data_IF_718701147766
#
_entry.id   IF_718701147766
#
_cell.length_a   1.000
_cell.length_b   1.000
_cell.length_c   1.000
_cell.angle_alpha   90.00
_cell.angle_beta   90.00
_cell.angle_gamma   90.00
#
_symmetry.space_group_name_H-M   'P 1'
#
loop_
_entity.id
_entity.type
_entity.pdbx_description
1 polymer ?
#
# COMPACT_ATOMS: atom_id res chain seq x y z
N UNK A 1 26.50 -2.69 2.67
CA UNK A 1 25.81 -1.65 3.53
C UNK A 1 26.33 -1.66 5.03
N UNK A 2 26.59 -0.05 5.25
CA UNK A 2 27.76 -0.17 6.49
C UNK A 2 26.15 0.33 7.47
N UNK A 3 26.97 0.55 8.68
CA UNK A 3 25.98 0.89 9.86
C UNK A 3 25.81 1.94 10.17
N UNK A 4 25.73 2.71 9.36
CA UNK A 4 25.21 4.82 8.74
C UNK A 4 23.79 4.17 8.22
N UNK A 5 23.99 3.68 7.10
CA UNK A 5 23.02 3.50 6.54
C UNK A 5 21.89 2.50 7.08
N UNK A 6 21.72 1.59 7.97
CA UNK A 6 21.25 0.73 8.80
C UNK A 6 20.75 1.18 9.56
N UNK A 7 21.15 2.55 10.22
CA UNK A 7 20.36 3.25 11.19
C UNK A 7 19.79 4.18 10.45
N UNK A 8 20.18 4.88 9.41
CA UNK A 8 19.30 5.36 8.57
C UNK A 8 17.92 5.24 8.36
N UNK A 9 18.01 4.26 7.93
CA UNK A 9 17.01 3.64 7.14
C UNK A 9 15.86 3.07 8.48
N UNK A 10 16.45 2.50 9.92
CA UNK A 10 15.59 2.30 10.63
C UNK A 10 14.95 3.94 11.43
N UNK A 11 15.45 4.64 11.50
CA UNK A 11 14.89 6.16 12.19
C UNK A 11 13.75 6.42 10.49
N UNK A 12 14.19 6.23 9.34
CA UNK A 12 13.22 6.38 8.07
C UNK A 12 11.87 5.54 8.44
N UNK A 13 12.19 4.47 8.43
CA UNK A 13 11.13 3.29 8.77
C UNK A 13 10.27 3.44 9.64
N UNK A 14 10.50 4.04 11.04
CA UNK A 14 9.96 4.63 12.29
C UNK A 14 8.88 5.87 11.82
N UNK A 15 9.61 6.85 11.11
CA UNK A 15 9.30 8.65 10.97
C UNK A 15 7.99 8.03 10.09
N UNK A 16 8.63 7.17 9.12
CA UNK A 16 7.17 6.64 7.83
C UNK A 16 5.89 6.19 8.33
N UNK A 17 6.61 5.00 9.69
CA UNK A 17 5.51 4.58 9.95
C UNK A 17 4.65 5.18 11.07
N UNK A 18 5.25 6.55 11.43
CA UNK A 18 3.95 7.41 12.36
C UNK A 18 3.65 7.94 11.30
N UNK A 19 4.04 8.53 10.18
CA UNK A 19 3.41 9.22 9.21
C UNK A 19 2.37 8.93 8.63
N UNK A 20 2.36 7.42 8.47
CA UNK A 20 1.15 6.78 8.05
C UNK A 20 0.26 6.15 9.68
N UNK A 21 0.45 6.16 10.50
CA UNK A 21 -0.25 6.24 11.51
C UNK A 21 -1.01 7.65 11.55
N UNK A 22 -0.51 8.68 11.63
CA UNK A 22 -1.30 10.02 11.78
C UNK A 22 -2.03 10.63 10.44
N UNK A 23 -1.36 10.33 9.33
CA UNK A 23 -1.82 10.74 8.18
C UNK A 23 -2.98 9.95 7.33
N UNK A 24 -2.82 8.74 7.69
CA UNK A 24 -3.71 7.28 7.20
C UNK A 24 -3.05 6.77 6.00
N UNK A 25 -2.28 7.37 5.37
CA UNK A 25 -1.21 7.10 3.79
C UNK A 25 -0.67 7.39 3.84
N UNK A 26 0.15 6.90 2.80
CA UNK A 26 2.01 7.84 2.33
C UNK A 26 3.27 7.26 2.84
N UNK A 27 2.79 7.04 4.00
CA UNK A 27 4.74 6.98 4.69
C UNK A 27 5.33 5.54 4.11
N UNK A 28 4.66 4.74 3.58
CA UNK A 28 5.31 3.30 2.39
C UNK A 28 5.97 4.38 1.15
N UNK A 29 4.94 4.69 0.97
CA UNK A 29 5.92 5.87 -0.02
C UNK A 29 6.84 6.71 -0.06
N UNK A 30 7.13 6.75 0.80
CA UNK A 30 7.90 8.11 1.11
C UNK A 30 9.14 7.49 1.79
N UNK A 31 9.08 5.96 2.57
CA UNK A 31 9.73 4.65 2.92
C UNK A 31 10.78 4.91 1.99
N UNK A 32 9.93 4.54 0.67
CA UNK A 32 10.36 3.36 -0.88
C UNK A 32 11.21 4.31 -1.11
N UNK A 33 11.17 5.63 -1.11
CA UNK A 33 11.73 6.65 -1.80
C UNK A 33 13.12 6.85 -1.10
N UNK A 34 12.56 7.32 0.10
CA UNK A 34 14.23 7.21 1.14
C UNK A 34 15.04 5.84 0.79
N UNK A 35 14.46 4.37 0.72
CA UNK A 35 15.29 3.29 0.07
C UNK A 35 16.48 3.60 -0.76
N UNK A 36 15.82 4.18 -1.84
CA UNK A 36 16.10 4.28 -3.25
C UNK A 36 17.39 5.11 -3.47
N UNK A 37 18.45 6.11 -2.07
CA UNK A 37 19.01 6.27 -1.72
C UNK A 37 20.35 5.37 -1.63
N UNK A 38 20.09 4.90 -0.89
CA UNK A 38 20.75 3.77 0.27
C UNK A 38 21.11 1.79 0.00
N UNK A 39 19.66 1.20 -0.81
CA UNK A 39 19.35 0.27 -1.15
C UNK A 39 19.52 -0.15 -2.28
N UNK A 40 20.34 -0.88 -2.82
CA UNK A 40 20.62 -1.73 -4.14
C UNK A 40 19.19 -2.26 -4.37
N UNK A 41 18.98 -1.96 -6.16
CA UNK A 41 16.98 -1.52 -6.65
C UNK A 41 17.09 -3.59 -6.27
N UNK A 42 17.39 -4.22 -6.70
CA UNK A 42 17.22 -5.86 -5.96
C UNK A 42 16.93 -6.09 -4.90
N UNK A 43 17.08 -5.36 -4.16
CA UNK A 43 16.73 -6.03 -2.66
C UNK A 43 16.05 -4.57 -2.16
N UNK A 44 15.55 -3.73 -2.93
CA UNK A 44 14.65 -2.65 -2.44
C UNK A 44 13.32 -3.24 -2.66
N UNK A 45 12.60 -3.70 -3.51
CA UNK A 45 11.29 -4.11 -3.36
C UNK A 45 11.30 -4.99 -1.87
N UNK A 46 11.52 -6.10 -2.25
CA UNK A 46 12.03 -6.88 -1.11
C UNK A 46 11.80 -6.58 0.45
N UNK A 47 12.88 -5.75 0.94
CA UNK A 47 13.36 -5.06 2.14
C UNK A 47 12.11 -3.67 2.47
N UNK A 48 11.38 -3.28 1.02
CA UNK A 48 10.24 -2.26 1.49
C UNK A 48 9.03 -3.85 2.08
N UNK A 49 8.34 -3.91 1.42
CA UNK A 49 7.31 -5.35 1.28
C UNK A 49 7.70 -5.56 2.65
N UNK A 50 8.76 -6.69 3.63
CA UNK A 50 9.12 -6.82 4.43
C UNK A 50 8.73 -5.81 5.69
N UNK A 51 8.86 -4.90 5.46
CA UNK A 51 9.32 -3.33 6.60
C UNK A 51 7.86 -2.96 6.74
N UNK A 52 6.91 -2.81 5.74
CA UNK A 52 5.32 -2.70 5.46
C UNK A 52 5.01 -3.37 6.00
N UNK A 53 5.04 -4.67 5.58
CA UNK A 53 4.16 -5.85 6.18
C UNK A 53 4.36 -6.25 7.74
N UNK A 54 5.30 -5.86 8.39
CA UNK A 54 5.62 -5.43 10.13
C UNK A 54 4.71 -4.78 10.43
N UNK A 55 4.93 -3.10 9.68
CA UNK A 55 4.15 -1.88 10.11
C UNK A 55 2.85 -1.72 10.23
N UNK A 56 2.32 -2.18 9.10
CA UNK A 56 0.74 -2.43 9.03
C UNK A 56 0.09 -3.16 9.62
N UNK A 57 0.96 -4.57 10.22
CA UNK A 57 0.37 -5.87 11.02
C UNK A 57 0.50 -5.43 12.04
N UNK A 58 1.29 -4.66 12.92
CA UNK A 58 1.45 -4.17 13.84
C UNK A 58 0.29 -3.15 14.30
N UNK A 59 -0.21 -2.26 13.32
CA UNK A 59 -1.44 -1.44 13.46
C UNK A 59 -3.04 -2.30 13.41
N UNK A 60 -3.14 -2.97 12.96
CA UNK A 60 -3.69 -3.92 12.50
C UNK A 60 -3.80 -4.62 13.48
N UNK A 61 -3.23 -5.53 14.19
CA UNK A 61 -3.03 -6.16 15.52
C UNK A 61 -3.66 -4.86 17.13
N UNK A 62 -2.80 -3.57 16.80
CA UNK A 62 -3.33 -2.72 18.07
C UNK A 62 -5.01 -2.53 17.68
N UNK A 63 -5.04 -2.16 16.22
CA UNK A 63 -6.43 -1.72 16.11
C UNK A 63 -7.43 -2.73 15.63
N UNK A 64 -7.29 -4.35 15.97
CA UNK A 64 -8.12 -5.77 16.05
C UNK A 64 -9.60 -5.62 16.34
N UNK A 65 -9.42 -4.61 17.40
CA UNK A 65 -10.90 -5.06 17.99
C UNK A 65 -11.81 -4.16 17.57
N UNK A 66 -11.20 -2.57 16.91
CA UNK A 66 -11.57 -1.67 15.76
C UNK A 66 -12.01 -1.87 14.93
N UNK A 67 -11.58 -2.65 14.47
CA UNK A 67 -12.43 -3.35 13.04
C UNK A 67 -13.50 -3.67 12.95
N UNK A 68 -14.31 -3.33 12.11
CA UNK A 68 -15.29 -3.82 11.65
C UNK A 68 -15.59 -5.34 10.71
N UNK A 69 -15.56 -6.50 11.56
CA UNK A 69 -15.20 -7.83 11.05
C UNK A 69 -16.39 -7.65 9.61
N UNK A 70 -17.33 -6.92 9.93
CA UNK A 70 -18.24 -7.34 8.77
C UNK A 70 -17.69 -7.05 6.92
N UNK A 71 -17.77 -5.42 7.04
CA UNK A 71 -16.62 -5.14 5.95
C UNK A 71 -15.23 -5.40 5.87
N UNK A 72 -14.71 -6.33 6.65
CA UNK A 72 -13.33 -7.07 6.73
C UNK A 72 -13.95 -8.43 6.45
N UNK A 73 -14.45 -8.90 6.71
CA UNK A 73 -15.33 -10.50 6.00
C UNK A 73 -15.36 -9.96 4.33
N UNK A 74 -16.37 -8.97 3.90
CA UNK A 74 -16.48 -9.14 2.58
C UNK A 74 -15.23 -8.86 1.84
N UNK A 75 -14.15 -7.96 2.24
CA UNK A 75 -13.21 -7.23 1.49
C UNK A 75 -12.16 -8.29 1.39
N UNK A 76 -11.88 -9.33 2.50
CA UNK A 76 -10.75 -10.51 2.52
C UNK A 76 -11.16 -11.73 1.04
N UNK A 77 -12.41 -11.63 1.24
CA UNK A 77 -13.20 -12.23 0.12
C UNK A 77 -13.14 -12.70 -1.07
N UNK A 78 -13.30 -10.53 -1.57
CA UNK A 78 -12.74 -9.76 -2.81
C UNK A 78 -11.23 -10.04 -3.09
N UNK A 79 -10.41 -9.89 -2.44
CA UNK A 79 -9.02 -9.24 -2.01
C UNK A 79 -8.29 -10.77 -3.38
N UNK A 80 -8.63 -12.36 -2.55
CA UNK A 80 -7.90 -12.96 -3.68
C UNK A 80 -7.82 -12.88 -4.82
N UNK A 81 -9.46 -12.70 -5.60
CA UNK A 81 -9.46 -12.61 -6.69
C UNK A 81 -9.07 -11.38 -7.41
N UNK A 82 -8.84 -10.32 -6.71
CA UNK A 82 -8.08 -8.92 -7.50
C UNK A 82 -6.90 -9.15 -7.86
N UNK A 83 -5.89 -10.31 -6.68
CA UNK A 83 -4.85 -10.45 -6.42
C UNK A 83 -4.59 -11.80 -7.48
N UNK A 84 -5.40 -12.68 -8.28
CA UNK A 84 -4.74 -13.25 -9.45
C UNK A 84 -5.30 -12.72 -10.43
N UNK A 85 -6.15 -11.74 -10.85
CA UNK A 85 -6.63 -11.00 -11.92
C UNK A 85 -5.23 -10.16 -12.34
N UNK A 86 -4.58 -9.15 -10.97
CA UNK A 86 -3.15 -8.98 -11.28
C UNK A 86 -2.32 -9.28 -11.68
N UNK A 87 -2.30 -10.72 -11.30
CA UNK A 87 -1.20 -11.26 -11.57
C UNK A 87 -0.66 -12.05 -13.23
N UNK A 88 -2.10 -11.94 -13.64
CA UNK A 88 -2.56 -12.60 -14.94
C UNK A 88 -2.45 -11.01 -15.68
N UNK A 89 -2.45 -9.89 -15.35
CA UNK A 89 -2.32 -9.04 -15.77
C UNK A 89 -1.00 -8.43 -16.29
N UNK A 90 -0.24 -8.54 -14.97
CA UNK A 90 1.51 -8.08 -14.83
C UNK A 90 1.51 -9.03 -16.20
N UNK A 91 1.48 -10.79 -15.98
CA UNK A 91 2.14 -11.42 -17.36
C UNK A 91 2.54 -11.01 -18.59
N UNK A 92 1.20 -10.03 -18.79
CA UNK A 92 1.00 -9.65 -20.14
C UNK A 92 1.58 -8.26 -20.74
N UNK A 93 1.70 -7.53 -18.95
CA UNK A 93 2.27 -5.92 -19.73
C UNK A 93 3.68 -6.01 -19.79
N UNK A 94 4.49 -5.84 -21.04
CA UNK A 94 5.93 -5.69 -21.46
C UNK A 94 6.35 -4.12 -20.92
N UNK A 95 5.28 -3.13 -21.05
CA UNK A 95 5.65 -1.94 -20.94
C UNK A 95 5.56 -1.35 -19.24
N UNK A 96 6.34 -0.91 -19.65
CA UNK A 96 6.77 0.18 -17.93
C UNK A 96 6.19 1.29 -17.55
N UNK A 97 5.86 1.88 -18.47
CA UNK A 97 4.85 2.93 -18.67
C UNK A 97 3.61 2.84 -17.68
N UNK A 98 2.75 1.71 -18.09
CA UNK A 98 1.40 1.60 -17.83
C UNK A 98 1.70 1.66 -16.12
N UNK A 99 2.14 0.99 -15.33
CA UNK A 99 2.45 1.14 -13.76
C UNK A 99 2.78 2.63 -13.25
N UNK A 100 3.68 2.79 -14.25
CA UNK A 100 3.90 4.67 -13.69
C UNK A 100 3.02 5.47 -13.79
N UNK A 101 2.26 5.29 -14.96
CA UNK A 101 1.27 6.22 -14.62
C UNK A 101 0.27 5.69 -14.46
N UNK A 102 -0.42 4.78 -14.01
CA UNK A 102 -1.21 4.11 -12.68
C UNK A 102 -1.07 5.30 -11.56
N UNK A 103 0.31 5.05 -11.00
CA UNK A 103 1.25 5.31 -9.44
C UNK A 103 1.02 7.03 -9.32
N UNK A 104 1.48 7.64 -10.77
CA UNK A 104 1.35 8.53 -10.65
C UNK A 104 -0.14 9.08 -10.50
N UNK A 105 -1.17 8.84 -11.54
CA UNK A 105 -2.68 9.07 -11.27
C UNK A 105 -2.80 8.73 -9.71
N UNK A 106 -2.62 8.02 -9.12
CA UNK A 106 -3.20 7.87 -7.69
C UNK A 106 -2.34 8.08 -6.83
N UNK A 107 -1.12 9.05 -7.05
CA UNK A 107 -0.25 9.87 -6.21
C UNK A 107 -1.64 11.14 -6.12
N UNK A 108 -1.83 11.67 -7.11
CA UNK A 108 -2.23 12.83 -8.02
C UNK A 108 -3.63 13.33 -7.15
N UNK A 109 -3.89 11.77 -7.48
CA UNK A 109 -5.19 11.97 -6.64
C UNK A 109 -5.23 12.05 -5.10
N UNK A 110 -4.56 11.02 -4.28
CA UNK A 110 -4.11 10.84 -2.82
C UNK A 110 -3.76 12.33 -2.67
N UNK A 111 -2.85 13.49 -3.10
CA UNK A 111 -2.58 14.86 -2.88
C UNK A 111 -3.79 15.87 -3.36
N UNK A 112 -4.29 15.50 -4.14
CA UNK A 112 -5.15 16.80 -4.56
C UNK A 112 -6.67 16.83 -4.44
N UNK A 113 -7.25 15.21 -3.67
CA UNK A 113 -8.68 14.94 -3.50
C UNK A 113 -9.37 15.95 -2.82
N UNK A 114 -10.10 16.31 -2.95
CA UNK A 114 -11.07 17.28 -2.01
C UNK A 114 -11.42 16.65 -0.96
N UNK A 115 -11.26 18.03 -0.10
CA UNK A 115 -11.00 17.43 2.17
C UNK A 115 -12.59 17.57 2.15
N UNK A 116 -13.60 17.11 1.14
CA UNK A 116 -14.96 16.62 1.53
C UNK A 116 -15.45 16.07 0.32
N UNK A 117 -15.62 14.59 0.72
CA UNK A 117 -16.51 13.89 -0.64
C UNK A 117 -17.40 13.32 -0.28
N UNK A 118 -18.36 12.96 -1.04
CA UNK A 118 -19.75 13.15 -0.76
C UNK A 118 -20.06 11.79 0.18
N UNK A 119 -21.07 11.65 0.96
CA UNK A 119 -21.14 10.73 1.72
C UNK A 119 -21.73 9.30 0.56
N UNK A 120 -21.15 8.45 1.07
CA UNK A 120 -21.24 6.83 0.07
C UNK A 120 -21.80 5.86 1.09
N UNK A 121 -23.71 6.18 1.08
CA UNK A 121 -24.17 4.31 1.40
C UNK A 121 -24.02 3.57 0.67
N UNK A 122 -22.68 2.82 0.82
CA UNK A 122 -22.89 1.66 -0.44
C UNK A 122 -23.09 0.23 0.50
N UNK A 123 -23.71 -0.85 -0.13
CA UNK A 123 -24.07 -1.85 0.30
C UNK A 123 -23.00 -2.49 1.27
N UNK A 124 -23.03 -3.66 2.30
CA UNK A 124 -22.16 -4.44 2.38
C UNK A 124 -21.29 -5.34 1.63
N UNK A 125 -21.95 -5.82 0.67
CA UNK A 125 -21.68 -6.11 -0.31
C UNK A 125 -20.31 -6.25 -1.57
N UNK A 126 -20.64 -4.95 -1.43
CA UNK A 126 -19.53 -3.51 -2.31
C UNK A 126 -18.45 -3.56 -1.79
N UNK A 127 -17.68 -4.15 -0.22
CA UNK A 127 -16.57 -4.12 0.26
C UNK A 127 -16.01 -5.31 -0.71
N UNK A 128 -16.67 -6.48 -1.04
CA UNK A 128 -15.88 -7.27 -1.42
C UNK A 128 -15.47 -6.86 -3.47
N UNK A 129 -15.96 -5.87 -3.66
CA UNK A 129 -15.67 -5.49 -5.01
C UNK A 129 -14.32 -4.52 -4.97
N UNK A 130 -14.20 -3.47 -3.28
CA UNK A 130 -13.42 -3.00 -2.81
C UNK A 130 -12.03 -3.60 -2.67
N UNK A 131 -12.53 -5.03 -1.84
CA UNK A 131 -11.34 -5.69 -1.96
C UNK A 131 -10.59 -6.18 -3.17
N UNK A 132 -11.41 -6.36 -4.11
CA UNK A 132 -10.85 -6.50 -5.70
C UNK A 132 -10.15 -5.60 -6.12
N UNK A 133 -10.68 -4.77 -6.17
CA UNK A 133 -9.74 -3.65 -6.79
C UNK A 133 -8.53 -3.28 -5.70
N UNK A 134 -8.63 -3.42 -4.67
CA UNK A 134 -7.22 -2.98 -3.51
C UNK A 134 -6.35 -4.20 -3.90
N UNK A 135 -7.17 -5.80 -4.18
CA UNK A 135 -5.89 -6.52 -4.45
C UNK A 135 -5.37 -6.29 -6.09
N UNK A 136 -6.01 -5.73 -6.95
CA UNK A 136 -5.43 -5.12 -8.30
C UNK A 136 -4.28 -4.63 -7.80
N UNK A 137 -4.47 -3.23 -7.78
CA UNK A 137 -3.74 -1.97 -7.01
C UNK A 137 -3.07 -1.93 -6.63
N UNK A 138 -2.82 -3.01 -5.62
CA UNK A 138 -1.68 -3.61 -4.91
C UNK A 138 -0.76 -4.18 -5.35
N UNK A 139 -1.02 -5.09 -6.39
CA UNK A 139 -0.03 -5.15 -7.04
C UNK A 139 0.55 -4.46 -8.29
N UNK A 140 -0.06 -3.68 -8.52
CA UNK A 140 0.30 -3.18 -9.52
C UNK A 140 1.22 -1.64 -9.18
N UNK A 141 0.71 -1.18 -8.29
CA UNK A 141 0.75 0.11 -7.46
C UNK A 141 1.05 0.05 -5.93
N UNK A 142 0.84 -0.78 -5.39
CA UNK A 142 0.91 -0.76 -3.82
C UNK A 142 2.62 -0.30 -3.68
N UNK A 143 2.73 0.85 -3.00
CA UNK A 143 3.61 1.12 -1.97
C UNK A 143 3.53 1.09 -0.57
N UNK A 144 1.88 0.76 -0.17
CA UNK A 144 2.13 0.58 1.09
C UNK A 144 1.58 -0.66 1.77
#
# INVERSE_FOLDING_TARGET
>A
MNWLDITLLAILAVLTSVMSGVAGMGGGVAFLAGMTFVVPYNLLIPLHGTTQLISNLSRAIYLLHHINKKIFLFFILGLPLGIILATQLIKNIESKLFPFTLLALLITYALFKPKKLPHLNIPLWSFALVGIVSGVLGILIGAT
#
